data_IF_336691779672
#
_entry.id   IF_336691779672
#
_cell.length_a   1.000
_cell.length_b   1.000
_cell.length_c   1.000
_cell.angle_alpha   90.00
_cell.angle_beta   90.00
_cell.angle_gamma   90.00
#
_symmetry.space_group_name_H-M   'P 1'
#
loop_
_entity.id
_entity.type
_entity.pdbx_description
1 polymer ?
#
# COMPACT_ATOMS: atom_id res chain seq x y z
N UNK A 1 2.09 25.24 -33.29
CA UNK A 1 3.11 24.28 -32.51
C UNK A 1 2.81 22.79 -32.53
N UNK A 2 3.49 22.19 -32.74
CA UNK A 2 3.29 20.64 -33.29
C UNK A 2 4.47 19.75 -32.07
N UNK A 3 3.49 18.77 -31.56
CA UNK A 3 4.13 17.98 -30.46
C UNK A 3 4.00 16.49 -30.99
N UNK A 4 4.68 15.48 -31.45
CA UNK A 4 4.64 13.92 -32.04
C UNK A 4 4.92 13.07 -30.38
N UNK A 5 4.20 12.25 -30.37
CA UNK A 5 4.79 11.36 -29.52
C UNK A 5 4.47 10.04 -30.28
N UNK A 6 5.38 8.98 -29.70
CA UNK A 6 6.40 7.79 -30.16
C UNK A 6 5.71 7.06 -28.92
N UNK A 7 4.73 6.13 -28.62
CA UNK A 7 4.65 5.02 -28.03
C UNK A 7 6.19 4.07 -27.99
N UNK A 8 6.84 3.98 -29.14
CA UNK A 8 7.91 2.83 -29.48
C UNK A 8 9.14 3.58 -28.13
N UNK A 9 9.05 4.57 -28.33
CA UNK A 9 10.17 5.11 -27.89
C UNK A 9 9.87 4.99 -25.79
N UNK A 10 9.02 4.52 -25.40
CA UNK A 10 9.07 4.23 -23.92
C UNK A 10 9.43 2.52 -23.86
N UNK A 11 9.88 2.20 -24.60
CA UNK A 11 9.47 0.39 -24.24
C UNK A 11 11.14 0.31 -23.33
N UNK A 12 12.60 1.02 -24.03
CA UNK A 12 13.53 0.95 -23.30
C UNK A 12 13.55 1.60 -21.56
N UNK A 13 13.01 2.53 -21.58
CA UNK A 13 12.48 3.44 -20.36
C UNK A 13 11.77 2.38 -19.43
N UNK A 14 10.30 1.82 -19.79
CA UNK A 14 9.70 0.86 -19.29
C UNK A 14 10.33 -0.39 -18.92
N UNK A 15 11.53 -1.36 -19.42
CA UNK A 15 11.86 -2.09 -19.26
C UNK A 15 12.79 -1.50 -18.41
N UNK A 16 13.98 -1.26 -18.65
CA UNK A 16 14.69 -0.75 -17.31
C UNK A 16 14.34 -0.58 -15.94
N UNK A 17 12.97 0.16 -15.96
CA UNK A 17 12.08 0.17 -14.59
C UNK A 17 11.48 -1.20 -14.05
N UNK A 18 11.51 -1.81 -14.74
CA UNK A 18 10.61 -2.77 -14.53
C UNK A 18 11.68 -4.05 -14.04
N UNK A 19 12.80 -3.73 -14.44
CA UNK A 19 14.32 -4.38 -13.64
C UNK A 19 14.55 -4.16 -12.19
N UNK A 20 13.85 -2.97 -11.55
CA UNK A 20 14.32 -2.83 -10.34
C UNK A 20 12.73 -3.27 -9.77
N UNK A 21 13.12 -3.58 -8.20
CA UNK A 21 12.60 -4.61 -7.22
C UNK A 21 11.09 -4.22 -7.17
N UNK A 22 10.15 -4.60 -7.05
CA UNK A 22 8.94 -3.72 -6.42
C UNK A 22 8.07 -3.10 -7.82
N UNK A 23 8.98 -3.00 -8.69
CA UNK A 23 7.97 -1.83 -9.43
C UNK A 23 6.87 -2.81 -10.64
N UNK A 24 5.99 -2.07 -10.90
CA UNK A 24 5.08 -3.01 -12.03
C UNK A 24 4.76 -2.72 -13.27
N UNK A 25 4.75 -3.45 -13.87
CA UNK A 25 4.35 -2.84 -15.19
C UNK A 25 3.37 -1.97 -15.79
N UNK A 26 2.41 -1.18 -14.90
CA UNK A 26 1.81 -0.09 -14.81
C UNK A 26 2.21 0.97 -14.53
N UNK A 27 2.74 1.34 -13.28
CA UNK A 27 3.74 2.19 -12.55
C UNK A 27 4.74 2.29 -13.69
N UNK A 28 5.83 1.44 -14.18
CA UNK A 28 6.52 1.38 -15.28
C UNK A 28 6.38 2.72 -16.36
N UNK A 29 5.44 1.96 -16.97
CA UNK A 29 4.11 2.82 -18.10
C UNK A 29 4.31 4.22 -17.53
N UNK A 30 3.70 4.48 -16.24
CA UNK A 30 2.98 5.44 -15.93
C UNK A 30 4.20 6.44 -16.08
N UNK A 31 5.33 6.09 -15.28
CA UNK A 31 6.74 6.87 -15.07
C UNK A 31 7.03 7.32 -16.88
N UNK A 32 7.41 5.99 -17.60
CA UNK A 32 7.68 6.47 -19.25
C UNK A 32 7.05 7.48 -19.63
N UNK A 33 5.37 7.59 -19.58
CA UNK A 33 4.87 8.26 -20.19
C UNK A 33 4.74 9.98 -19.50
N UNK A 34 4.98 9.76 -18.51
CA UNK A 34 5.32 10.87 -17.73
C UNK A 34 6.64 12.00 -18.09
N UNK A 35 7.58 10.79 -18.02
CA UNK A 35 9.02 11.19 -18.63
C UNK A 35 8.74 12.17 -20.36
N UNK A 36 8.34 11.03 -20.95
CA UNK A 36 7.98 11.36 -22.64
C UNK A 36 7.01 12.35 -23.10
N UNK A 37 5.87 12.63 -22.05
CA UNK A 37 5.26 13.92 -22.34
C UNK A 37 5.78 14.97 -22.21
N UNK A 38 6.84 15.30 -20.52
CA UNK A 38 7.39 16.09 -20.29
C UNK A 38 9.10 16.50 -21.50
N UNK A 39 9.77 15.50 -21.87
CA UNK A 39 10.93 15.66 -22.44
C UNK A 39 10.05 16.27 -24.08
N UNK A 40 9.38 15.64 -24.57
CA UNK A 40 8.53 15.95 -25.87
C UNK A 40 7.80 17.17 -26.04
N UNK A 41 7.15 17.96 -25.39
CA UNK A 41 6.41 19.17 -24.41
C UNK A 41 7.26 19.45 -24.26
N UNK A 42 8.81 19.71 -23.90
CA UNK A 42 9.91 20.65 -23.54
C UNK A 42 11.04 20.99 -24.93
N UNK A 43 11.13 20.26 -25.68
CA UNK A 43 11.50 20.03 -27.30
C UNK A 43 10.80 20.50 -27.98
N UNK A 44 10.10 20.66 -28.05
CA UNK A 44 8.76 21.08 -28.93
C UNK A 44 7.99 22.89 -28.68
N UNK A 45 9.02 23.14 -27.47
CA UNK A 45 8.31 24.61 -27.09
C UNK A 45 10.02 25.06 -26.28
N UNK A 46 11.28 24.49 -26.50
CA UNK A 46 12.18 25.09 -26.11
C UNK A 46 12.66 26.58 -26.01
N UNK A 47 12.06 27.03 -27.38
CA UNK A 47 12.50 28.33 -27.74
C UNK A 47 11.75 29.74 -26.78
N UNK A 48 10.44 29.10 -26.87
CA UNK A 48 9.44 30.03 -25.71
C UNK A 48 9.35 29.61 -24.59
N UNK A 49 9.52 28.63 -24.12
CA UNK A 49 8.89 28.27 -22.45
C UNK A 49 9.89 29.10 -21.82
N UNK A 50 9.43 29.64 -20.15
CA UNK A 50 9.90 30.91 -19.85
C UNK A 50 10.56 29.86 -18.25
N UNK A 51 10.14 28.05 -18.17
CA UNK A 51 9.99 27.40 -17.09
C UNK A 51 9.55 26.23 -17.68
N UNK A 52 10.25 24.89 -17.04
CA UNK A 52 10.20 23.75 -17.55
C UNK A 52 8.73 23.19 -17.42
N UNK A 53 8.11 22.48 -18.42
CA UNK A 53 7.08 21.97 -18.62
C UNK A 53 6.87 21.32 -17.32
N UNK A 54 5.55 21.24 -16.84
CA UNK A 54 4.97 20.24 -15.43
C UNK A 54 3.87 19.21 -16.87
N UNK A 55 3.83 18.11 -16.31
CA UNK A 55 2.83 17.11 -16.29
C UNK A 55 2.45 16.49 -15.10
N UNK A 56 0.99 16.18 -15.42
CA UNK A 56 0.35 15.78 -14.14
C UNK A 56 -0.97 14.30 -14.70
N UNK A 57 -0.47 13.88 -13.84
CA UNK A 57 -1.40 12.38 -14.30
C UNK A 57 -1.72 12.22 -12.85
N UNK A 58 -3.40 11.88 -13.03
CA UNK A 58 -4.52 11.42 -12.04
C UNK A 58 -4.47 10.27 -11.63
N UNK A 59 -4.30 9.76 -10.48
CA UNK A 59 -4.64 8.61 -9.71
C UNK A 59 -5.24 7.74 -9.78
N UNK A 60 -6.20 8.43 -10.28
CA UNK A 60 -7.96 7.33 -9.98
C UNK A 60 -8.24 7.05 -11.45
N UNK A 61 -7.85 7.04 -12.60
CA UNK A 61 -7.76 6.51 -13.85
C UNK A 61 -7.46 5.52 -14.22
N UNK A 62 -6.22 5.31 -12.84
CA UNK A 62 -5.69 3.80 -13.09
C UNK A 62 -6.05 2.47 -13.03
N UNK A 63 -6.87 1.92 -14.13
CA UNK A 63 -7.49 0.32 -13.98
C UNK A 63 -6.42 -0.41 -13.40
N UNK A 64 -6.81 -1.50 -12.72
CA UNK A 64 -5.86 -3.08 -12.69
C UNK A 64 -4.12 -2.25 -12.37
N UNK A 65 -3.93 -1.37 -10.98
CA UNK A 65 -2.52 -1.36 -10.55
C UNK A 65 -1.49 -2.44 -10.97
N UNK A 66 -1.62 -3.59 -10.92
CA UNK A 66 -0.81 -4.55 -10.61
C UNK A 66 -1.22 -5.50 -11.49
N UNK A 67 -1.57 -5.12 -12.71
CA UNK A 67 -1.43 -6.35 -14.15
C UNK A 67 -0.10 -6.16 -14.63
N UNK A 68 -0.03 -7.75 -14.91
CA UNK A 68 0.96 -7.96 -15.86
C UNK A 68 1.17 -8.05 -17.25
N UNK A 69 2.38 -7.65 -17.99
CA UNK A 69 2.36 -7.65 -19.59
C UNK A 69 1.62 -8.83 -20.09
N UNK A 70 1.60 -9.57 -19.70
CA UNK A 70 -0.02 -10.54 -20.31
C UNK A 70 -0.87 -9.81 -20.50
N UNK A 71 -1.32 -9.37 -18.94
CA UNK A 71 -2.56 -8.81 -18.89
C UNK A 71 -2.90 -7.56 -19.53
N UNK A 72 -2.33 -6.98 -19.79
CA UNK A 72 -1.97 -5.57 -20.13
C UNK A 72 -1.95 -6.11 -21.80
N UNK A 73 -1.40 -6.56 -22.25
CA UNK A 73 -1.63 -6.97 -23.93
C UNK A 73 -3.19 -7.25 -24.03
N UNK A 74 -3.51 -8.09 -23.51
CA UNK A 74 -5.03 -8.23 -23.34
C UNK A 74 -6.15 -7.01 -23.65
N UNK A 75 -6.00 -6.29 -22.47
CA UNK A 75 -6.51 -5.20 -22.00
C UNK A 75 -6.36 -3.53 -22.79
N UNK A 76 -5.21 -3.76 -22.50
CA UNK A 76 -4.20 -2.61 -23.30
C UNK A 76 -4.37 -1.60 -21.79
N UNK A 77 -3.04 -0.17 -21.89
CA UNK A 77 -3.15 0.49 -20.99
C UNK A 77 -4.21 2.09 -20.83
N UNK A 78 -4.73 2.39 -20.13
CA UNK A 78 -5.15 3.61 -20.62
C UNK A 78 -5.30 4.33 -19.46
N UNK A 79 -5.21 5.45 -20.04
CA UNK A 79 -5.34 6.50 -18.82
C UNK A 79 -6.27 8.03 -19.76
N UNK A 80 -6.87 8.73 -18.39
CA UNK A 80 -7.49 9.94 -19.19
C UNK A 80 -7.20 11.06 -18.37
N UNK A 81 -7.14 12.04 -19.26
CA UNK A 81 -7.23 13.70 -18.88
C UNK A 81 -5.69 13.98 -18.23
N UNK A 82 -4.78 13.58 -18.54
CA UNK A 82 -2.97 14.13 -18.25
C UNK A 82 -3.03 15.52 -18.46
N UNK A 83 -2.70 16.30 -17.40
CA UNK A 83 -2.53 17.68 -17.94
C UNK A 83 -0.66 17.95 -17.97
N UNK A 84 -0.96 18.76 -18.89
CA UNK A 84 0.54 19.75 -19.25
C UNK A 84 0.49 20.71 -19.35
N UNK A 85 1.55 21.37 -18.71
CA UNK A 85 1.06 22.71 -18.11
C UNK A 85 2.35 23.51 -18.73
N UNK A 86 2.46 24.35 -19.77
CA UNK A 86 3.78 25.06 -20.01
C UNK A 86 3.63 26.39 -19.73
N UNK A 87 5.02 27.16 -19.38
CA UNK A 87 4.62 28.78 -19.37
C UNK A 87 5.17 29.16 -20.46
N UNK A 88 5.00 30.55 -20.87
CA UNK A 88 5.51 31.36 -22.26
C UNK A 88 5.46 32.62 -21.67
N UNK A 89 6.31 33.87 -22.38
CA UNK A 89 6.09 35.13 -22.16
C UNK A 89 4.41 35.38 -22.93
N UNK A 90 4.31 36.09 -22.40
CA UNK A 90 3.29 36.88 -23.29
C UNK A 90 3.25 37.13 -24.70
N UNK A 91 3.97 37.45 -25.39
CA UNK A 91 4.29 37.74 -26.78
C UNK A 91 4.22 36.25 -27.53
N UNK A 92 5.06 35.50 -26.23
CA UNK A 92 4.54 33.71 -27.37
C UNK A 92 3.44 32.59 -26.66
N UNK A 93 2.25 33.60 -26.45
CA UNK A 93 1.37 32.80 -26.30
C UNK A 93 -0.04 32.34 -27.19
N UNK A 94 -0.11 31.41 -27.11
CA UNK A 94 -0.94 30.48 -28.28
C UNK A 94 -2.19 29.76 -27.44
N UNK A 95 -2.99 30.02 -28.80
CA UNK A 95 -4.54 28.75 -28.29
C UNK A 95 -4.69 27.94 -29.42
N UNK A 96 -3.82 27.80 -29.93
CA UNK A 96 -3.88 25.99 -31.28
C UNK A 96 -2.64 25.12 -30.48
N UNK A 97 -2.70 24.03 -30.27
CA UNK A 97 -1.31 22.90 -30.41
C UNK A 97 -1.99 21.97 -31.88
N UNK A 98 -1.16 21.25 -32.57
CA UNK A 98 -1.01 19.85 -33.27
C UNK A 98 -0.52 18.99 -32.40
N UNK A 99 -1.00 17.32 -32.12
CA UNK A 99 -0.57 16.63 -31.58
C UNK A 99 -1.01 15.59 -32.86
N UNK A 100 0.32 14.71 -33.10
CA UNK A 100 0.74 13.84 -33.74
C UNK A 100 1.09 12.32 -32.83
N UNK A 101 0.36 11.26 -33.18
CA UNK A 101 1.61 10.06 -32.06
C UNK A 101 1.12 8.88 -33.50
N UNK A 102 2.42 7.86 -32.95
CA UNK A 102 2.49 6.98 -33.16
C UNK A 102 2.78 5.71 -32.12
N UNK A 103 1.96 4.33 -31.96
CA UNK A 103 2.07 3.55 -31.05
C UNK A 103 1.69 3.85 -29.52
N UNK A 104 0.72 4.98 -29.78
CA UNK A 104 0.13 5.48 -28.96
C UNK A 104 -1.43 6.29 -29.19
N UNK A 105 -2.32 6.25 -28.64
CA UNK A 105 -3.70 6.11 -29.34
C UNK A 105 -3.88 7.16 -28.53
N UNK A 106 -4.12 8.45 -29.44
CA UNK A 106 -4.93 9.74 -28.51
C UNK A 106 -6.42 9.97 -28.94
N UNK A 107 -6.84 9.15 -27.93
CA UNK A 107 -8.38 9.04 -28.00
C UNK A 107 -9.48 10.10 -27.91
N UNK A 108 -10.71 10.65 -29.06
CA UNK A 108 -11.35 11.68 -28.34
C UNK A 108 -12.42 11.53 -27.88
N UNK A 109 -12.90 12.66 -27.15
CA UNK A 109 -13.96 12.28 -26.43
C UNK A 109 -15.21 13.21 -27.15
N UNK A 110 -16.13 12.55 -27.18
CA UNK A 110 -17.48 13.31 -27.64
C UNK A 110 -18.05 14.20 -26.34
N UNK A 111 -18.42 15.55 -26.73
CA UNK A 111 -19.05 16.47 -25.63
C UNK A 111 -20.37 16.82 -26.42
N UNK A 112 -20.94 16.18 -27.23
CA UNK A 112 -22.22 16.39 -27.53
C UNK A 112 -22.11 17.24 -28.94
N UNK A 113 -23.25 17.30 -29.58
CA UNK A 113 -23.58 18.15 -30.74
C UNK A 113 -22.40 18.04 -31.94
N UNK A 114 -22.00 16.96 -32.50
CA UNK A 114 -20.71 16.42 -32.91
C UNK A 114 -19.07 17.25 -32.76
N UNK A 115 -19.20 17.88 -31.62
CA UNK A 115 -17.91 17.99 -31.22
C UNK A 115 -17.19 16.86 -30.16
N UNK A 116 -15.86 16.49 -31.43
CA UNK A 116 -15.33 15.54 -31.11
C UNK A 116 -13.69 15.98 -30.78
N UNK A 117 -13.03 15.75 -29.12
CA UNK A 117 -11.73 16.67 -29.18
C UNK A 117 -10.68 15.57 -28.59
N UNK A 118 -9.33 15.59 -29.09
CA UNK A 118 -8.54 14.55 -28.70
C UNK A 118 -7.56 15.39 -27.02
N UNK A 119 -7.37 16.86 -27.60
CA UNK A 119 -7.12 17.70 -26.23
C UNK A 119 -7.90 18.91 -25.90
N UNK A 120 -7.72 19.30 -24.91
CA UNK A 120 -8.11 20.69 -24.85
C UNK A 120 -6.92 21.64 -24.23
N UNK A 121 -7.21 22.96 -24.69
CA UNK A 121 -6.39 23.57 -24.26
C UNK A 121 -6.92 25.12 -23.12
N UNK A 122 -6.40 24.87 -21.82
CA UNK A 122 -6.72 26.20 -21.58
C UNK A 122 -5.60 27.48 -21.40
N UNK A 123 -5.96 28.62 -21.76
CA UNK A 123 -5.02 30.12 -21.35
C UNK A 123 -5.29 30.69 -20.48
N UNK A 124 -4.33 30.96 -19.81
CA UNK A 124 -4.53 32.27 -18.54
C UNK A 124 -2.92 32.96 -18.78
N UNK A 125 -3.56 34.06 -18.87
CA UNK A 125 -2.40 35.30 -18.91
C UNK A 125 -2.45 36.04 -17.55
N UNK A 126 -0.89 36.20 -16.97
CA UNK A 126 -0.83 36.40 -15.64
C UNK A 126 -0.22 37.77 -16.28
N UNK A 127 0.38 38.63 -14.91
CA UNK A 127 1.47 39.76 -15.25
C UNK A 127 2.86 40.02 -16.43
N UNK A 128 3.26 38.74 -16.31
CA UNK A 128 4.40 38.52 -16.90
C UNK A 128 4.99 37.34 -17.79
N UNK A 129 3.88 36.25 -18.00
CA UNK A 129 3.18 34.89 -18.39
C UNK A 129 2.34 34.74 -18.78
N UNK A 130 2.44 33.69 -20.19
CA UNK A 130 0.93 33.03 -20.02
C UNK A 130 1.40 31.69 -19.43
N UNK A 131 -0.06 31.22 -19.54
CA UNK A 131 0.43 29.82 -18.71
C UNK A 131 -0.79 28.99 -19.75
N UNK A 132 -0.38 27.87 -20.08
CA UNK A 132 -1.14 27.13 -21.19
C UNK A 132 -0.91 25.81 -20.69
N UNK A 133 -2.23 25.33 -20.36
CA UNK A 133 -2.43 23.72 -19.66
C UNK A 133 -3.50 23.06 -20.55
N UNK A 134 -2.72 22.27 -21.41
CA UNK A 134 -3.10 21.00 -22.31
C UNK A 134 -3.37 19.47 -21.60
N UNK A 135 -4.99 19.60 -21.78
CA UNK A 135 -5.56 18.23 -20.71
C UNK A 135 -5.37 17.33 -22.23
N UNK A 136 -4.88 16.26 -22.37
CA UNK A 136 -4.88 15.16 -23.29
C UNK A 136 -6.16 14.21 -22.76
N UNK A 137 -7.41 14.10 -23.58
CA UNK A 137 -8.46 13.60 -23.26
C UNK A 137 -8.71 11.92 -22.52
N UNK A 138 -7.73 11.42 -23.23
CA UNK A 138 -7.29 9.90 -23.55
C UNK A 138 -6.42 9.31 -24.10
N UNK A 139 -5.30 8.98 -23.18
CA UNK A 139 -4.38 7.70 -24.14
C UNK A 139 -4.47 6.31 -23.86
N UNK A 140 -4.40 5.94 -25.04
CA UNK A 140 -4.12 4.15 -24.77
C UNK A 140 -2.96 4.19 -25.18
N UNK A 141 -2.14 3.46 -24.83
CA UNK A 141 -0.88 2.28 -25.12
C UNK A 141 -1.00 1.32 -26.20
N UNK A 142 -0.25 1.51 -27.24
CA UNK A 142 -0.36 0.42 -28.62
C UNK A 142 -0.13 -0.90 -27.84
N UNK A 143 -0.59 -2.09 -28.31
CA UNK A 143 -0.31 -3.32 -27.88
C UNK A 143 1.08 -3.94 -28.58
N UNK A 144 1.58 -3.31 -29.64
CA UNK A 144 2.64 -3.01 -29.80
C UNK A 144 3.97 -3.05 -29.00
N UNK A 145 3.41 -1.51 -28.23
CA UNK A 145 4.69 -1.05 -27.30
C UNK A 145 5.02 -2.43 -25.88
N UNK A 146 3.61 -2.55 -25.77
CA UNK A 146 3.42 -3.67 -24.64
C UNK A 146 4.28 -5.11 -25.07
N UNK A 147 3.80 -4.92 -26.47
CA UNK A 147 4.48 -6.64 -26.50
C UNK A 147 6.28 -6.33 -26.89
N UNK A 148 6.68 -5.26 -27.25
CA UNK A 148 7.74 -4.56 -27.47
C UNK A 148 8.55 -4.64 -26.20
N UNK A 149 7.73 -4.62 -24.84
CA UNK A 149 8.45 -3.91 -23.87
C UNK A 149 8.72 -6.00 -22.85
N UNK A 150 7.52 -7.01 -23.33
CA UNK A 150 7.84 -8.39 -23.18
C UNK A 150 8.88 -8.59 -23.87
N UNK A 151 9.21 -8.62 -25.50
CA UNK A 151 10.21 -9.25 -25.76
C UNK A 151 11.13 -8.89 -25.12
N UNK A 152 11.63 -7.36 -25.05
CA UNK A 152 12.89 -7.36 -24.35
C UNK A 152 13.18 -7.85 -23.35
N UNK A 153 12.45 -7.54 -22.56
CA UNK A 153 12.50 -8.60 -21.34
C UNK A 153 12.69 -9.83 -21.11
N UNK A 154 12.23 -10.73 -22.21
CA UNK A 154 12.14 -11.83 -22.33
C UNK A 154 14.09 -12.47 -23.00
N UNK A 155 14.31 -11.45 -23.42
CA UNK A 155 15.90 -11.47 -23.82
C UNK A 155 16.47 -11.30 -22.58
N UNK A 156 15.78 -10.88 -21.48
CA UNK A 156 17.05 -9.86 -20.28
C UNK A 156 16.13 -10.03 -19.01
N UNK A 157 15.71 -11.04 -18.69
CA UNK A 157 14.68 -11.64 -17.67
C UNK A 157 15.15 -10.40 -16.53
N UNK A 158 14.16 -9.63 -15.80
CA UNK A 158 14.45 -8.91 -14.34
C UNK A 158 14.68 -10.59 -13.31
N UNK A 159 15.91 -10.21 -12.18
CA UNK A 159 16.19 -11.07 -11.30
C UNK A 159 15.01 -11.68 -10.76
N UNK A 160 14.11 -10.50 -10.35
CA UNK A 160 12.93 -10.73 -9.63
C UNK A 160 11.37 -10.28 -10.42
N UNK A 161 11.17 -11.24 -11.07
CA UNK A 161 9.96 -10.73 -12.10
C UNK A 161 8.49 -10.76 -11.62
N UNK A 162 8.22 -10.79 -9.84
CA UNK A 162 7.16 -11.15 -9.53
C UNK A 162 7.06 -10.15 -8.69
N UNK A 163 5.59 -9.32 -9.05
CA UNK A 163 4.92 -8.52 -8.54
C UNK A 163 3.91 -8.52 -7.28
N UNK A 164 3.95 -7.74 -6.34
CA UNK A 164 2.88 -7.76 -5.08
C UNK A 164 1.45 -7.61 -5.40
N UNK A 165 0.45 -8.50 -5.99
CA UNK A 165 -0.43 -7.98 -5.89
C UNK A 165 -1.58 -7.74 -4.98
N UNK A 166 -1.50 -6.85 -4.46
CA UNK A 166 -2.15 -6.47 -3.04
C UNK A 166 -3.85 -6.37 -2.70
N UNK A 167 -3.95 -6.26 -4.27
CA UNK A 167 -5.73 -6.04 -4.78
C UNK A 167 -6.45 -6.96 -5.51
N UNK A 168 -6.18 -8.30 -5.65
CA UNK A 168 -6.62 -9.22 -6.95
C UNK A 168 -7.82 -8.81 -7.17
N UNK A 169 -8.97 -9.13 -6.21
CA UNK A 169 -10.35 -8.74 -6.68
C UNK A 169 -11.35 -7.85 -6.08
N UNK A 170 -10.60 -6.33 -6.38
CA UNK A 170 -10.77 -5.15 -5.54
C UNK A 170 -11.75 -5.55 -4.21
N UNK A 171 -11.17 -6.50 -3.32
CA UNK A 171 -12.00 -7.53 -2.33
C UNK A 171 -12.41 -6.68 -1.00
N UNK A 172 -13.68 -6.50 -0.44
CA UNK A 172 -13.99 -6.15 0.79
C UNK A 172 -13.48 -6.17 2.09
N UNK A 173 -13.78 -5.76 2.89
CA UNK A 173 -13.35 -6.23 4.48
C UNK A 173 -13.77 -7.46 4.56
N UNK A 174 -12.92 -8.98 5.02
CA UNK A 174 -13.34 -10.20 5.34
C UNK A 174 -12.72 -11.02 4.37
N UNK A 175 -12.55 -11.19 3.21
CA UNK A 175 -11.85 -11.76 1.98
C UNK A 175 -11.27 -10.80 1.21
N UNK A 176 -10.18 -10.54 2.07
CA UNK A 176 -8.96 -9.82 1.26
C UNK A 176 -7.86 -10.83 1.09
N UNK A 177 -7.04 -10.87 -0.26
CA UNK A 177 -5.61 -12.12 -0.39
C UNK A 177 -4.71 -11.18 -0.86
N UNK A 178 -3.79 -11.57 -0.86
CA UNK A 178 -2.62 -11.13 -2.13
C UNK A 178 -2.13 -12.21 -2.48
N UNK A 179 -1.76 -12.27 -3.73
CA UNK A 179 -1.22 -12.59 -4.71
C UNK A 179 -0.02 -11.96 -5.35
N UNK A 180 1.20 -12.83 -5.87
CA UNK A 180 1.91 -12.32 -6.40
C UNK A 180 2.04 -12.81 -7.88
N UNK A 181 2.23 -12.37 -9.11
CA UNK A 181 2.14 -12.22 -9.99
C UNK A 181 3.42 -11.95 -10.98
N UNK A 182 3.58 -13.19 -12.00
CA UNK A 182 5.20 -12.99 -12.74
C UNK A 182 4.91 -12.12 -13.82
N UNK A 183 5.61 -11.26 -14.06
CA UNK A 183 5.07 -9.78 -14.86
C UNK A 183 5.05 -9.78 -16.05
N UNK A 184 6.07 -11.09 -16.65
CA UNK A 184 6.42 -11.91 -17.91
C UNK A 184 4.76 -13.00 -18.23
N UNK A 185 4.48 -13.83 -17.33
CA UNK A 185 4.07 -15.06 -18.24
C UNK A 185 2.75 -15.14 -17.22
N UNK A 186 1.84 -13.87 -16.48
CA UNK A 186 0.54 -14.18 -15.82
C UNK A 186 0.36 -15.06 -14.70
N UNK A 187 1.59 -15.94 -15.00
CA UNK A 187 1.35 -16.92 -13.42
C UNK A 187 1.45 -15.97 -12.49
N UNK A 188 0.09 -16.65 -11.63
CA UNK A 188 0.33 -16.26 -9.95
C UNK A 188 0.31 -17.41 -9.39
N UNK A 189 0.83 -16.90 -7.96
CA UNK A 189 1.14 -17.46 -6.88
C UNK A 189 0.60 -16.70 -5.58
N UNK A 190 0.53 -17.39 -4.66
CA UNK A 190 0.04 -17.30 -3.58
C UNK A 190 1.18 -17.86 -1.95
N UNK A 191 1.04 -17.67 -0.87
CA UNK A 191 2.46 -17.65 -0.14
C UNK A 191 1.38 -18.87 0.61
N UNK A 192 2.51 -20.09 0.82
CA UNK A 192 2.20 -21.08 1.57
C UNK A 192 0.70 -20.61 2.73
N UNK A 193 1.95 -19.73 3.71
CA UNK A 193 1.14 -19.76 5.42
C UNK A 193 -0.65 -18.90 4.96
N UNK A 194 -1.14 -18.95 3.91
CA UNK A 194 -2.17 -18.37 3.64
C UNK A 194 -3.45 -19.38 3.29
N UNK A 195 -2.74 -20.59 3.17
CA UNK A 195 -3.29 -21.77 2.84
C UNK A 195 -4.66 -22.21 3.48
N UNK A 196 -4.57 -22.18 5.04
CA UNK A 196 -5.76 -22.47 5.96
C UNK A 196 -6.34 -21.21 5.86
N UNK A 197 -6.52 -20.01 5.86
CA UNK A 197 -7.47 -18.59 5.58
C UNK A 197 -8.18 -19.49 4.40
N UNK A 198 -7.01 -19.87 3.07
CA UNK A 198 -7.83 -19.79 1.73
C UNK A 198 -8.85 -20.98 1.78
N UNK A 199 -8.74 -21.89 2.17
CA UNK A 199 -9.22 -23.03 2.51
C UNK A 199 -10.47 -22.86 3.15
N UNK A 200 -10.59 -22.24 4.10
CA UNK A 200 -11.58 -21.64 4.84
C UNK A 200 -12.95 -20.74 3.93
N UNK A 201 -12.25 -20.03 3.08
CA UNK A 201 -13.36 -18.84 2.17
C UNK A 201 -13.27 -20.13 1.46
N UNK A 202 -12.61 -20.69 0.86
CA UNK A 202 -13.48 -22.06 -0.46
C UNK A 202 -13.93 -23.16 -0.05
N UNK A 203 -14.54 -23.30 1.44
CA UNK A 203 -15.15 -24.48 2.06
C UNK A 203 -16.39 -23.40 2.80
N UNK A 204 -16.38 -22.18 2.67
CA UNK A 204 -17.85 -21.43 3.34
C UNK A 204 -18.79 -21.60 1.71
N UNK A 205 -20.47 -21.60 2.52
CA UNK A 205 -21.15 -21.84 1.46
C UNK A 205 -21.57 -20.88 0.73
N UNK A 206 -22.40 -20.88 -0.74
CA UNK A 206 -22.69 -20.42 -2.13
C UNK A 206 -23.39 -19.29 -1.32
N UNK A 207 -24.35 -18.91 -0.19
CA UNK A 207 -24.90 -17.63 0.29
C UNK A 207 -24.01 -16.59 1.20
N UNK A 208 -22.76 -16.95 0.54
CA UNK A 208 -22.01 -15.75 1.69
C UNK A 208 -21.67 -14.49 0.84
N UNK A 209 -22.71 -14.49 -0.45
CA UNK A 209 -22.34 -13.47 -1.43
C UNK A 209 -21.29 -13.57 -2.56
N UNK A 210 -21.83 -12.19 -3.39
CA UNK A 210 -20.79 -12.11 -4.96
C UNK A 210 -19.02 -12.73 -4.91
N UNK A 211 -18.36 -11.79 -3.74
CA UNK A 211 -16.93 -11.78 -3.43
C UNK A 211 -16.55 -13.24 -2.51
N UNK A 212 -17.30 -14.00 -2.40
CA UNK A 212 -16.90 -15.16 -1.89
C UNK A 212 -17.02 -16.27 -2.93
N UNK A 213 -17.85 -16.08 -4.35
CA UNK A 213 -17.81 -16.76 -5.38
C UNK A 213 -16.35 -16.34 -6.72
N UNK A 214 -15.94 -15.26 -6.43
CA UNK A 214 -14.58 -14.41 -7.32
C UNK A 214 -13.44 -15.01 -6.80
N UNK A 215 -13.58 -15.35 -5.14
CA UNK A 215 -12.59 -16.04 -4.66
C UNK A 215 -12.38 -17.52 -4.91
N UNK A 216 -13.71 -17.88 -4.95
CA UNK A 216 -13.72 -19.61 -5.41
C UNK A 216 -13.27 -20.18 -6.82
N UNK A 217 -13.15 -18.98 -7.92
CA UNK A 217 -13.19 -18.84 -9.14
C UNK A 217 -11.31 -18.72 -9.19
N UNK A 218 -10.85 -17.68 -8.54
CA UNK A 218 -9.48 -17.09 -8.37
C UNK A 218 -8.61 -18.20 -7.70
N UNK A 219 -8.66 -18.36 -6.52
CA UNK A 219 -7.64 -19.27 -5.88
C UNK A 219 -7.23 -20.40 -6.85
N UNK A 220 -8.04 -21.25 -7.40
CA UNK A 220 -7.42 -22.75 -8.04
C UNK A 220 -6.77 -21.79 -9.32
N UNK A 221 -6.71 -20.68 -9.98
CA UNK A 221 -6.03 -20.21 -10.92
C UNK A 221 -4.05 -20.08 -9.85
N UNK A 222 -4.28 -20.34 -8.96
CA UNK A 222 -2.92 -19.54 -7.95
C UNK A 222 -2.06 -21.27 -7.54
N UNK A 223 -0.58 -20.92 -7.93
CA UNK A 223 0.04 -21.93 -7.45
C UNK A 223 0.48 -21.35 -5.97
N UNK A 224 0.69 -22.56 -5.25
CA UNK A 224 1.46 -22.15 -3.67
C UNK A 224 2.39 -22.08 -3.64
N UNK A 225 3.25 -21.22 -2.87
CA UNK A 225 4.75 -21.02 -2.62
C UNK A 225 5.14 -21.04 -1.34
N UNK A 226 6.00 -21.41 -0.99
CA UNK A 226 6.98 -20.59 0.61
C UNK A 226 7.33 -19.49 0.60
N UNK A 227 7.58 -19.11 1.84
CA UNK A 227 7.95 -18.09 2.39
C UNK A 227 7.62 -16.73 0.39
N UNK A 228 6.41 -16.55 0.48
CA UNK A 228 6.32 -15.68 -0.37
C UNK A 228 6.25 -13.99 -0.26
N UNK A 229 4.86 -14.07 0.65
CA UNK A 229 4.08 -13.18 1.21
C UNK A 229 5.35 -11.98 2.10
N UNK A 230 4.97 -10.82 1.84
CA UNK A 230 5.91 -9.31 2.86
C UNK A 230 5.74 -9.94 4.21
N UNK A 231 5.38 -10.73 4.96
CA UNK A 231 5.11 -10.93 5.93
C UNK A 231 5.97 -12.42 6.40
N UNK A 232 6.16 -13.59 5.30
CA UNK A 232 6.88 -14.37 5.97
C UNK A 232 7.96 -14.21 5.65
N UNK A 233 8.88 -13.00 4.24
CA UNK A 233 9.90 -12.16 4.03
C UNK A 233 10.16 -11.55 5.58
N UNK A 234 9.38 -10.87 5.97
CA UNK A 234 10.15 -9.86 7.12
C UNK A 234 10.50 -10.66 8.24
N UNK A 235 9.99 -11.88 8.06
CA UNK A 235 10.01 -12.44 9.74
C UNK A 235 11.23 -13.31 9.00
N UNK A 236 11.37 -14.17 7.84
CA UNK A 236 12.92 -15.31 7.90
C UNK A 236 13.75 -13.96 7.22
N UNK A 237 13.95 -13.00 6.24
CA UNK A 237 14.89 -12.62 5.29
C UNK A 237 14.41 -10.99 5.97
N UNK A 238 14.86 -9.96 6.84
CA UNK A 238 14.00 -8.97 6.46
C UNK A 238 14.58 -7.84 6.04
N UNK A 239 15.99 -8.04 5.23
CA UNK A 239 16.48 -7.17 4.24
C UNK A 239 16.31 -7.67 2.87
N UNK A 240 15.54 -8.44 2.48
CA UNK A 240 14.64 -8.97 1.26
C UNK A 240 13.94 -8.06 0.77
N UNK A 241 13.96 -6.95 -0.24
CA UNK A 241 13.23 -5.83 -0.39
C UNK A 241 12.64 -5.88 -2.10
N UNK A 242 12.62 -7.52 -2.18
CA UNK A 242 12.16 -7.99 -3.56
C UNK A 242 11.03 -7.40 -4.02
N UNK A 243 9.84 -6.52 -3.29
CA UNK A 243 8.89 -6.23 -3.84
C UNK A 243 8.66 -4.38 -3.46
N UNK A 244 10.00 -3.89 -3.57
CA UNK A 244 9.87 -2.70 -2.74
C UNK A 244 9.23 -2.25 -1.43
N UNK A 245 8.72 -0.52 -1.61
CA UNK A 245 8.09 -0.07 -0.59
C UNK A 245 6.83 -0.41 -0.99
N UNK A 246 6.21 -1.29 -1.96
CA UNK A 246 4.38 -1.24 -1.96
C UNK A 246 3.92 -1.30 -1.01
N UNK A 247 4.52 -2.19 0.27
CA UNK A 247 3.54 -3.07 1.43
C UNK A 247 3.36 -1.88 2.18
N UNK A 248 4.11 -0.73 2.50
CA UNK A 248 4.33 0.38 3.71
C UNK A 248 2.34 1.07 3.38
N UNK A 249 1.79 1.26 2.40
CA UNK A 249 0.28 1.84 1.85
C UNK A 249 -0.65 0.80 1.71
N UNK A 250 -0.48 -0.58 1.75
CA UNK A 250 -1.29 -1.80 1.81
C UNK A 250 -1.34 -2.77 2.57
N UNK A 251 -0.64 -3.04 3.31
CA UNK A 251 -0.53 -3.52 4.43
C UNK A 251 -1.69 -4.00 4.79
N UNK A 252 -2.81 -3.28 4.79
CA UNK A 252 -3.93 -3.93 5.36
C UNK A 252 -4.54 -5.25 4.28
N UNK A 253 -3.86 -5.57 3.18
CA UNK A 253 -4.48 -6.96 2.67
C UNK A 253 -4.19 -7.99 3.25
N UNK A 254 -3.33 -7.79 4.27
CA UNK A 254 -2.85 -9.03 5.35
C UNK A 254 -4.11 -9.15 6.29
N UNK A 255 -4.53 -8.44 6.71
CA UNK A 255 -5.53 -8.15 8.15
C UNK A 255 -6.43 -9.24 7.81
N UNK A 256 -6.81 -9.53 7.10
CA UNK A 256 -8.31 -10.78 7.07
C UNK A 256 -7.57 -11.86 7.15
N UNK A 257 -6.43 -12.56 6.30
CA UNK A 257 -5.03 -13.37 6.92
C UNK A 257 -4.79 -13.92 8.29
N UNK A 258 -4.67 -12.23 8.78
CA UNK A 258 -3.73 -12.61 10.42
C UNK A 258 -4.73 -12.40 11.53
N UNK A 259 -6.21 -11.82 11.28
CA UNK A 259 -7.36 -11.80 11.83
C UNK A 259 -7.63 -13.46 12.12
N UNK A 260 -7.89 -14.53 11.08
CA UNK A 260 -8.33 -16.00 10.75
C UNK A 260 -7.08 -16.40 11.65
N UNK A 261 -5.41 -16.79 11.61
CA UNK A 261 -4.41 -17.22 11.88
C UNK A 261 -4.24 -17.18 13.16
N UNK A 262 -4.98 -15.70 13.59
CA UNK A 262 -4.74 -15.77 15.02
C UNK A 262 -5.91 -15.59 16.16
N UNK A 263 -6.95 -15.82 15.32
CA UNK A 263 -8.35 -16.07 15.99
C UNK A 263 -8.43 -14.25 17.01
N UNK A 264 -7.95 -13.09 15.85
CA UNK A 264 -8.54 -12.11 16.51
C UNK A 264 -9.09 -11.03 16.26
N UNK A 265 -9.17 -9.87 16.75
CA UNK A 265 -9.77 -8.68 16.19
C UNK A 265 -9.09 -7.89 15.27
N UNK A 266 -9.41 -6.93 14.24
CA UNK A 266 -9.41 -6.50 12.96
C UNK A 266 -7.81 -5.45 13.89
N UNK A 267 -7.92 -4.45 14.96
CA UNK A 267 -7.33 -3.87 15.58
C UNK A 267 -5.59 -4.59 16.27
N UNK A 268 -6.05 -5.85 16.70
CA UNK A 268 -4.79 -6.90 16.85
C UNK A 268 -4.02 -7.03 16.26
N UNK A 269 -4.74 -8.31 14.71
CA UNK A 269 -4.50 -8.50 13.17
C UNK A 269 -3.55 -6.83 12.47
N UNK A 270 -3.82 -5.54 12.88
CA UNK A 270 -3.15 -4.63 12.26
C UNK A 270 -2.21 -4.45 13.08
N UNK A 271 -1.98 -4.23 14.27
CA UNK A 271 -0.72 -4.14 15.12
C UNK A 271 0.20 -5.16 14.76
N UNK A 272 -0.26 -6.59 14.97
CA UNK A 272 1.05 -7.48 14.37
C UNK A 272 1.20 -7.60 13.11
N UNK A 273 0.69 -7.19 11.95
CA UNK A 273 1.11 -6.96 10.54
C UNK A 273 1.85 -5.76 10.82
N UNK A 274 1.93 -4.71 11.66
CA UNK A 274 2.74 -3.77 11.46
C UNK A 274 3.66 -3.92 12.19
N UNK A 275 3.64 -4.62 13.63
CA UNK A 275 4.91 -5.03 13.92
C UNK A 275 5.64 -5.84 12.91
N UNK A 276 5.34 -7.29 12.33
CA UNK A 276 6.16 -7.90 11.36
C UNK A 276 7.24 -7.33 10.35
N UNK A 277 6.20 -6.46 9.93
CA UNK A 277 6.38 -5.23 8.93
C UNK A 277 7.75 -3.69 8.94
N UNK A 278 7.87 -3.83 10.67
CA UNK A 278 8.52 -2.76 11.04
C UNK A 278 7.80 -1.47 10.92
N UNK A 279 6.52 -1.47 10.34
CA UNK A 279 5.79 -0.14 10.29
C UNK A 279 5.49 0.74 11.37
N UNK A 280 5.55 -0.25 12.88
CA UNK A 280 4.89 0.77 13.93
C UNK A 280 5.59 1.65 14.21
N UNK A 281 4.89 2.95 14.40
CA UNK A 281 5.32 3.62 15.04
C UNK A 281 5.58 4.39 16.28
N UNK A 282 5.21 3.17 16.94
CA UNK A 282 5.09 3.22 18.62
C UNK A 282 6.54 2.04 18.59
N UNK A 283 7.62 2.17 17.97
CA UNK A 283 8.51 1.34 17.99
C UNK A 283 8.79 0.30 19.31
N UNK A 284 8.53 1.36 20.67
CA UNK A 284 9.15 0.61 22.34
C UNK A 284 7.87 -0.28 22.21
N UNK A 285 6.11 -0.06 22.42
CA UNK A 285 5.37 -0.45 22.60
C UNK A 285 5.22 -2.33 21.55
N UNK A 286 5.53 -1.50 20.46
CA UNK A 286 5.32 -2.70 19.59
C UNK A 286 6.78 -3.87 19.47
N UNK A 287 8.45 -3.39 20.17
CA UNK A 287 9.07 -4.22 20.28
C UNK A 287 8.47 -5.43 22.04
N UNK A 288 8.06 -4.23 22.80
CA UNK A 288 7.14 -5.08 24.20
C UNK A 288 6.22 -6.34 23.80
N UNK A 289 5.40 -5.91 22.68
CA UNK A 289 4.33 -6.70 22.15
C UNK A 289 4.89 -7.83 21.23
N UNK A 290 5.78 -7.83 20.51
CA UNK A 290 6.92 -9.00 20.24
C UNK A 290 7.65 -9.61 21.22
N UNK A 291 7.75 -9.40 22.19
CA UNK A 291 8.62 -9.72 23.31
C UNK A 291 7.74 -10.92 23.92
N UNK A 292 6.29 -10.13 24.54
CA UNK A 292 5.54 -11.00 25.11
C UNK A 292 5.10 -11.98 24.24
N UNK A 293 4.49 -11.67 22.92
CA UNK A 293 4.08 -13.26 22.12
C UNK A 293 5.17 -14.19 22.42
N UNK A 294 6.32 -14.19 21.91
CA UNK A 294 7.49 -14.97 21.90
C UNK A 294 7.56 -15.33 23.61
N UNK A 295 7.13 -15.04 24.32
CA UNK A 295 7.31 -15.54 25.54
C UNK A 295 5.82 -16.56 25.66
N UNK A 296 4.82 -15.96 25.11
CA UNK A 296 3.30 -16.79 25.39
C UNK A 296 2.72 -16.93 24.13
N UNK A 297 3.49 -18.21 23.22
CA UNK A 297 3.28 -18.79 22.11
C UNK A 297 1.92 -19.65 21.90
N UNK A 298 1.32 -19.87 23.33
CA UNK A 298 0.19 -20.65 23.02
C UNK A 298 -0.78 -19.84 23.97
N UNK A 299 -0.82 -18.74 24.16
CA UNK A 299 -1.96 -17.72 24.46
C UNK A 299 -2.46 -16.64 23.46
N UNK A 300 -3.46 -16.11 23.50
CA UNK A 300 -4.01 -14.97 22.96
C UNK A 300 -3.75 -13.55 23.60
N UNK A 301 -2.37 -12.88 22.90
CA UNK A 301 -2.60 -11.78 22.91
C UNK A 301 -3.13 -10.96 22.10
N UNK A 302 -4.13 -9.65 22.88
CA UNK A 302 -4.55 -8.80 22.30
C UNK A 302 -3.65 -7.30 22.26
N UNK A 303 -4.07 -6.59 21.54
CA UNK A 303 -3.38 -5.74 20.83
C UNK A 303 -4.55 -4.36 21.37
N UNK A 304 -4.06 -3.18 21.80
CA UNK A 304 -4.91 -2.18 22.15
C UNK A 304 -6.55 -2.52 22.48
N UNK A 305 -6.69 -3.79 23.52
CA UNK A 305 -7.48 -4.35 23.31
C UNK A 305 -8.48 -3.87 24.52
N UNK A 306 -10.22 -3.64 24.36
CA UNK A 306 -11.21 -2.81 24.86
C UNK A 306 -12.03 -3.59 25.06
N UNK A 307 -12.28 -4.10 26.04
CA UNK A 307 -13.42 -5.39 26.73
C UNK A 307 -14.21 -4.32 27.35
N UNK A 308 -15.56 -5.07 27.19
CA UNK A 308 -17.05 -3.92 27.78
C UNK A 308 -16.87 -3.59 28.73
N UNK A 309 -16.40 -4.41 29.72
CA UNK A 309 -16.32 -3.93 31.10
C UNK A 309 -15.09 -2.43 31.57
N UNK A 310 -14.54 -2.02 30.46
CA UNK A 310 -13.43 -0.70 30.33
C UNK A 310 -13.82 0.15 29.86
N UNK A 311 -14.99 0.07 29.11
CA UNK A 311 -15.21 1.20 28.55
C UNK A 311 -15.61 1.54 26.94
N UNK A 312 -14.85 2.86 27.07
CA UNK A 312 -13.76 3.89 25.63
C UNK A 312 -12.33 3.43 26.08
N UNK A 313 -11.91 2.78 27.49
CA UNK A 313 -10.54 2.84 27.78
C UNK A 313 -9.72 1.63 26.91
N UNK A 314 -8.51 1.33 26.94
CA UNK A 314 -7.81 0.26 25.89
C UNK A 314 -6.65 -0.14 26.40
N UNK A 315 -6.48 -1.19 26.90
CA UNK A 315 -5.51 -1.63 27.37
C UNK A 315 -4.48 -2.06 26.36
N UNK A 316 -2.90 -1.87 26.23
CA UNK A 316 -2.04 -1.58 25.20
C UNK A 316 -1.66 -3.11 25.00
N UNK A 317 -1.40 -3.79 25.77
CA UNK A 317 -1.85 -6.09 25.48
C UNK A 317 -2.36 -6.20 26.75
N UNK A 318 -3.26 -7.27 26.31
CA UNK A 318 -3.96 -7.77 26.73
C UNK A 318 -4.43 -9.38 26.90
N UNK A 319 -3.88 -10.50 27.81
CA UNK A 319 -3.82 -12.24 27.52
C UNK A 319 -5.01 -12.29 28.39
N UNK A 320 -5.90 -12.59 27.82
CA UNK A 320 -7.52 -12.95 28.59
C UNK A 320 -7.36 -14.37 29.69
N UNK A 321 -7.03 -15.28 29.21
CA UNK A 321 -6.80 -16.59 29.72
C UNK A 321 -5.37 -16.45 30.67
N UNK A 322 -4.74 -15.74 31.07
CA UNK A 322 -3.76 -14.91 32.39
C UNK A 322 -4.31 -14.17 32.82
N UNK A 323 -5.62 -13.68 33.02
CA UNK A 323 -6.02 -12.06 33.67
C UNK A 323 -5.11 -11.43 33.42
N UNK A 324 -4.45 -10.79 32.23
CA UNK A 324 -2.87 -10.39 32.50
C UNK A 324 -3.17 -8.81 31.41
N UNK A 325 -3.14 -7.75 32.03
CA UNK A 325 -2.76 -6.88 31.37
C UNK A 325 -1.53 -6.18 31.56
N UNK A 326 -0.91 -5.59 30.04
CA UNK A 326 0.63 -5.14 30.01
C UNK A 326 0.48 -3.56 29.42
N UNK A 327 0.97 -2.85 30.30
CA UNK A 327 0.59 -1.29 29.72
C UNK A 327 2.26 -0.81 29.71
N UNK A 328 2.38 -0.08 28.27
CA UNK A 328 3.53 1.38 28.23
C UNK A 328 3.60 2.21 28.44
N UNK A 329 3.94 3.06 30.12
CA UNK A 329 3.67 4.49 29.80
C UNK A 329 4.71 5.01 29.17
N UNK A 330 4.67 5.82 28.18
CA UNK A 330 5.45 6.72 27.73
C UNK A 330 5.56 8.04 29.39
N UNK A 331 6.84 8.98 28.55
CA UNK A 331 6.80 10.34 29.84
C UNK A 331 6.18 10.91 30.35
N UNK A 332 4.68 11.11 29.11
CA UNK A 332 3.23 11.89 29.56
C UNK A 332 2.51 11.29 30.80
N UNK A 333 2.91 10.26 31.09
CA UNK A 333 2.26 9.33 32.37
C UNK A 333 3.05 9.90 33.62
N UNK A 334 4.26 10.54 33.69
CA UNK A 334 4.92 10.73 34.37
C UNK A 334 5.63 12.08 34.62
N UNK A 335 5.05 12.73 33.57
CA UNK A 335 5.40 14.40 33.69
C UNK A 335 4.39 15.27 32.78
N UNK A 336 3.84 16.50 32.82
CA UNK A 336 3.74 17.25 31.78
C UNK A 336 4.58 17.56 31.13
N UNK A 337 4.04 16.93 29.64
CA UNK A 337 4.92 17.66 28.60
C UNK A 337 3.93 18.42 27.33
N UNK A 338 4.25 19.44 27.35
CA UNK A 338 3.73 20.81 26.67
C UNK A 338 3.37 20.43 25.11
N UNK A 339 4.13 19.11 24.29
CA UNK A 339 3.36 18.82 22.89
C UNK A 339 2.13 17.94 23.29
N UNK A 340 1.90 17.60 24.66
CA UNK A 340 0.93 16.90 24.70
C UNK A 340 -0.45 17.62 25.26
N UNK A 341 -0.55 18.94 25.89
CA UNK A 341 -1.18 19.49 26.45
C UNK A 341 -0.67 20.11 28.01
N UNK A 342 0.47 19.65 28.31
CA UNK A 342 1.03 20.48 29.31
C UNK A 342 0.45 19.64 30.86
N UNK A 343 -0.05 20.56 31.83
CA UNK A 343 -0.55 20.13 33.04
C UNK A 343 -1.95 19.50 33.05
N UNK A 344 -2.76 20.33 32.32
CA UNK A 344 -4.22 19.91 32.51
C UNK A 344 -4.59 18.26 31.72
N UNK A 345 -3.39 17.79 30.63
CA UNK A 345 -3.74 16.85 29.92
C UNK A 345 -3.43 15.61 30.76
N UNK A 346 -1.99 15.95 31.51
CA UNK A 346 -1.51 14.90 32.79
C UNK A 346 -2.00 14.73 33.98
N UNK A 347 -3.16 15.38 34.44
CA UNK A 347 -4.08 15.05 35.29
C UNK A 347 -5.12 14.30 34.78
N UNK A 348 -5.85 14.66 33.87
CA UNK A 348 -6.92 13.60 32.97
C UNK A 348 -6.03 12.10 32.56
N UNK A 349 -4.84 12.24 32.76
CA UNK A 349 -3.80 10.77 32.27
C UNK A 349 -4.02 9.95 33.60
N UNK A 350 -3.63 10.93 34.65
CA UNK A 350 -3.73 10.02 35.78
C UNK A 350 -5.43 9.28 36.33
N UNK A 351 -5.98 10.59 36.31
CA UNK A 351 -7.19 10.02 36.84
C UNK A 351 -7.72 8.94 35.61
N UNK A 352 -7.10 8.88 34.50
CA UNK A 352 -7.85 7.72 33.49
C UNK A 352 -7.37 6.36 33.89
N UNK A 353 -5.80 6.14 34.53
CA UNK A 353 -4.99 5.84 34.73
C UNK A 353 -4.88 5.08 36.07
N UNK A 354 -5.94 6.09 36.70
CA UNK A 354 -6.72 5.05 38.15
C UNK A 354 -7.61 4.22 37.62
N UNK A 355 -8.43 5.03 37.30
CA UNK A 355 -9.98 4.63 36.53
C UNK A 355 -9.53 2.82 36.48
N UNK A 356 -8.80 2.86 35.10
CA UNK A 356 -8.42 1.91 34.31
C UNK A 356 -7.91 0.88 35.70
N UNK A 357 -7.11 0.58 36.56
CA UNK A 357 -6.72 0.05 37.17
C UNK A 357 -7.92 -0.39 38.15
N UNK A 358 -8.22 0.23 38.52
CA UNK A 358 -9.75 0.36 39.53
C UNK A 358 -10.42 -0.68 38.70
N UNK A 359 -10.92 -0.49 37.72
CA UNK A 359 -11.84 -1.56 36.60
C UNK A 359 -11.26 -2.44 36.39
N UNK A 360 -9.83 -2.72 35.84
CA UNK A 360 -9.06 -3.81 36.17
C UNK A 360 -9.08 -5.17 37.24
N UNK A 361 -8.85 -4.21 38.30
CA UNK A 361 -8.67 -5.10 39.84
C UNK A 361 -10.58 -5.62 39.90
N UNK A 362 -11.27 -4.96 40.13
CA UNK A 362 -12.27 -5.51 39.96
C UNK A 362 -12.90 -6.49 39.16
N UNK A 363 -12.57 -6.44 37.98
CA UNK A 363 -12.58 -7.78 36.95
C UNK A 363 -11.77 -9.00 37.28
N UNK A 364 -10.78 -9.23 38.28
CA UNK A 364 -9.58 -9.75 38.50
C UNK A 364 -8.95 -9.74 37.78
N UNK A 365 -8.35 -8.32 36.70
CA UNK A 365 -7.04 -8.47 36.41
C UNK A 365 -6.09 -7.85 36.32
N UNK A 366 -4.69 -8.37 36.27
CA UNK A 366 -3.69 -8.03 37.01
C UNK A 366 -2.64 -7.09 35.83
N UNK A 367 -2.58 -5.70 36.22
CA UNK A 367 -2.18 -5.29 35.34
C UNK A 367 -0.39 -5.07 35.41
N UNK A 368 0.54 -5.07 34.73
CA UNK A 368 2.10 -4.61 35.09
C UNK A 368 2.17 -3.69 33.99
N UNK A 369 2.94 -2.51 34.23
CA UNK A 369 3.63 -1.46 33.94
C UNK A 369 4.71 -1.50 33.46
N UNK A 370 5.30 -0.74 32.10
CA UNK A 370 6.36 -1.07 31.62
C UNK A 370 6.75 0.57 31.30
N UNK A 371 7.80 1.12 31.96
CA UNK A 371 7.77 2.68 31.80
C UNK A 371 8.65 2.97 30.91
N UNK A 372 8.64 4.37 30.22
CA UNK A 372 9.44 4.23 28.86
C UNK A 372 10.66 4.20 28.67
N UNK A 373 11.39 4.38 30.03
CA UNK A 373 13.00 4.29 30.29
C UNK A 373 13.20 2.48 30.57
N UNK A 374 12.04 1.70 31.17
CA UNK A 374 12.40 0.50 31.14
C UNK A 374 13.45 -0.52 30.62
N UNK A 375 14.42 -1.66 30.91
CA UNK A 375 15.13 -2.49 29.65
C UNK A 375 13.76 -3.16 29.04
N UNK A 376 13.67 -3.19 27.83
CA UNK A 376 13.15 -4.34 27.12
C UNK A 376 13.99 -5.51 26.46
N UNK A 377 14.37 -6.34 27.40
CA UNK A 377 15.20 -7.26 27.40
C UNK A 377 13.92 -8.54 27.46
N UNK A 378 14.21 -9.65 26.53
CA UNK A 378 14.05 -11.12 26.81
C UNK A 378 14.09 -11.65 28.41
N UNK A 379 15.19 -11.33 28.92
CA UNK A 379 15.51 -11.17 30.32
C UNK A 379 14.78 -10.74 31.18
N UNK A 380 15.04 -9.47 30.91
CA UNK A 380 13.90 -8.29 31.68
C UNK A 380 12.79 -8.73 32.01
N UNK A 381 11.95 -8.77 30.82
CA UNK A 381 10.57 -9.41 30.58
C UNK A 381 9.69 -10.23 30.75
N UNK A 382 10.56 -11.59 31.00
CA UNK A 382 10.71 -12.93 31.45
C UNK A 382 10.49 -12.64 33.00
N UNK A 383 11.65 -12.42 33.80
CA UNK A 383 11.82 -11.71 35.09
C UNK A 383 10.34 -11.29 35.67
N UNK A 384 10.16 -10.17 35.17
CA UNK A 384 8.76 -9.65 35.07
C UNK A 384 7.50 -10.31 35.13
N UNK A 385 7.28 -11.03 34.16
CA UNK A 385 5.84 -11.77 34.14
C UNK A 385 6.36 -13.37 34.37
N UNK A 386 7.27 -13.93 35.08
CA UNK A 386 7.69 -14.98 35.63
C UNK A 386 6.47 -15.82 36.53
N UNK A 387 5.50 -15.25 37.21
CA UNK A 387 4.73 -15.63 38.03
C UNK A 387 3.75 -16.25 37.06
N UNK A 388 3.31 -15.30 35.78
CA UNK A 388 2.28 -15.98 34.52
C UNK A 388 2.73 -17.27 33.85
N UNK A 389 4.13 -17.13 33.29
CA UNK A 389 5.00 -18.18 33.53
C UNK A 389 5.05 -19.20 34.17
N UNK A 390 4.85 -19.33 35.34
CA UNK A 390 4.69 -20.75 36.31
C UNK A 390 3.41 -21.10 36.51
N UNK A 391 2.41 -20.43 35.94
CA UNK A 391 1.50 -20.82 36.81
C UNK A 391 1.07 -21.94 35.21
N UNK A 392 1.49 -22.29 34.12
CA UNK A 392 1.54 -23.34 33.57
C UNK A 392 2.68 -24.22 32.96
N UNK A 393 3.42 -24.33 34.38
CA UNK A 393 4.66 -25.51 34.55
C UNK A 393 4.04 -26.97 35.38
#
# INVERSE_FOLDING_TARGET
MEVSLNGMSLVDSIAQDLAAPGMTPVLAIERALEAHLHEQFKAAFAHVLVKPPKVKFHSMYFKQRYASLPALLGSGYETWYPEITLSTGLADAFDQIELSSESLGLLPISYGGGVSRVHQLKRKDLKRQSNHVIRINHIKLGSDVIRAVLTRLEQSPPSQPLISNLDPLSSSWGLRIVSFDHMLTGERFVCDCSKAFHESVLAAQEADGYLASELRQYLPTCAYKACLCHLCIAKQSPEDDRYGASIETKYESYLDQVMFDLSVDQRTARAEVMHVLGLSKWRRESTLYGLVRELFPDHQVLREASPKWLGRMRLDIYLPELKLAIEHHGEQHYRPLAVFGGDEAHKKVVERDALKRKLCAENGIEVVDFRFDAPLTNRSIKQRLLRFLRVNA
#
